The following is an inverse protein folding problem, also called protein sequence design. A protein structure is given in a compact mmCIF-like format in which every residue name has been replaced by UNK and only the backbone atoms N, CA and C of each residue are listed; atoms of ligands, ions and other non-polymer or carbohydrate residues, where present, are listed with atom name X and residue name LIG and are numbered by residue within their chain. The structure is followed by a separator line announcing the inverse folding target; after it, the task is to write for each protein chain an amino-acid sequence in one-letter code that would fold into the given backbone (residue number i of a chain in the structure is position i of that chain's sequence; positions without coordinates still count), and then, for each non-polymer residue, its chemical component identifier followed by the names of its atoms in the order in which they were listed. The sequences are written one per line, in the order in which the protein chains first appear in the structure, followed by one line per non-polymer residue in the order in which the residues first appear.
data_IF_259097647737
#
_entry.id   IF_259097647737
#
_cell.length_a   1.000
_cell.length_b   1.000
_cell.length_c   1.000
_cell.angle_alpha   90.00
_cell.angle_beta   90.00
_cell.angle_gamma   90.00
#
_symmetry.space_group_name_H-M   'P 1'
#
loop_
_entity.id
_entity.type
_entity.pdbx_description
1 polymer ?
#
# COMPACT_ATOMS: atom_id res chain seq x y z
N UNK A 1 5.65 -2.22 12.12
CA UNK A 1 6.18 -1.85 11.02
C UNK A 1 6.58 -3.82 10.14
N UNK A 2 6.79 -4.59 10.88
CA UNK A 2 7.07 -5.67 10.55
C UNK A 2 6.21 -6.36 9.95
N UNK A 3 4.71 -6.16 10.40
CA UNK A 3 3.45 -7.15 9.57
C UNK A 3 3.08 -6.32 7.90
N UNK A 4 3.12 -4.98 7.95
CA UNK A 4 3.23 -4.02 6.84
C UNK A 4 4.23 -4.37 5.82
N UNK A 5 5.18 -4.63 6.29
CA UNK A 5 6.60 -4.56 5.50
C UNK A 5 6.63 -6.20 4.86
N UNK A 6 6.70 -7.24 5.55
CA UNK A 6 5.94 -8.88 4.99
C UNK A 6 5.28 -8.85 4.19
N UNK A 7 4.24 -7.90 4.39
CA UNK A 7 2.42 -8.29 3.66
C UNK A 7 3.07 -7.06 2.51
N UNK A 8 3.84 -6.08 2.61
CA UNK A 8 3.78 -5.04 1.21
C UNK A 8 5.00 -6.23 0.29
N UNK A 9 5.92 -6.51 0.77
CA UNK A 9 6.53 -7.43 0.21
C UNK A 9 6.08 -8.66 -0.59
N UNK A 10 5.33 -9.52 -0.02
CA UNK A 10 4.39 -10.66 -0.58
C UNK A 10 3.31 -10.39 -1.33
N UNK A 11 2.89 -9.06 -1.14
CA UNK A 11 1.67 -8.59 -2.36
C UNK A 11 2.51 -8.34 -3.92
N UNK A 12 3.53 -7.29 -3.22
CA UNK A 12 4.36 -7.19 -4.54
C UNK A 12 5.04 -8.28 -5.72
N UNK A 13 5.45 -9.44 -4.68
CA UNK A 13 6.32 -10.61 -5.33
C UNK A 13 4.79 -11.57 -5.56
N UNK A 14 3.66 -11.10 -5.50
CA UNK A 14 2.47 -12.29 -5.70
C UNK A 14 1.91 -11.59 -7.00
N UNK A 15 2.20 -9.96 -7.20
CA UNK A 15 1.08 -9.16 -8.29
C UNK A 15 2.65 -9.07 -9.49
N UNK A 16 3.85 -9.20 -9.15
CA UNK A 16 4.22 -8.67 -9.98
C UNK A 16 5.74 -9.70 -10.14
N UNK A 17 5.84 -10.72 -9.21
CA UNK A 17 7.29 -12.02 -9.20
C UNK A 17 8.25 -11.53 -8.90
N UNK A 18 8.12 -9.49 -8.44
CA UNK A 18 9.58 -8.22 -8.20
C UNK A 18 9.45 -9.28 -6.51
N UNK A 19 10.95 -8.86 -6.33
CA UNK A 19 11.26 -9.24 -4.78
C UNK A 19 11.15 -7.28 -4.14
N UNK A 20 10.78 -6.56 -3.52
CA UNK A 20 10.76 -5.57 -3.17
C UNK A 20 11.51 -5.08 -1.53
N UNK A 21 11.88 -6.42 -1.03
CA UNK A 21 12.51 -6.13 0.18
C UNK A 21 13.37 -5.36 0.43
N UNK A 22 14.31 -4.73 -0.27
CA UNK A 22 15.28 -3.85 -0.85
C UNK A 22 15.12 -2.11 -0.59
N UNK A 23 13.63 -2.32 -1.51
CA UNK A 23 13.10 -1.03 -1.60
C UNK A 23 12.07 -0.49 -0.58
N UNK A 24 11.88 -1.21 0.78
CA UNK A 24 10.96 -1.13 1.75
C UNK A 24 11.66 -0.55 2.84
N UNK A 25 11.62 0.73 3.59
CA UNK A 25 12.54 1.44 4.26
C UNK A 25 11.27 1.98 5.36
N UNK A 26 11.83 2.61 6.56
CA UNK A 26 11.17 3.49 7.00
C UNK A 26 10.34 4.03 6.40
N UNK A 27 10.32 4.85 5.91
CA UNK A 27 9.58 6.28 4.95
C UNK A 27 8.66 5.59 4.33
N UNK A 28 8.59 4.87 3.60
CA UNK A 28 7.40 3.72 2.71
C UNK A 28 6.54 3.11 3.95
N UNK A 29 6.96 2.53 4.67
CA UNK A 29 6.32 2.42 5.75
C UNK A 29 5.55 3.00 6.80
N UNK A 30 5.99 4.25 7.04
CA UNK A 30 5.04 5.48 7.52
C UNK A 30 4.63 5.92 7.14
N UNK A 31 4.57 6.21 5.50
CA UNK A 31 3.45 6.59 4.47
C UNK A 31 2.29 5.69 4.23
N UNK A 32 2.61 4.39 4.36
CA UNK A 32 1.52 3.29 4.38
C UNK A 32 0.50 3.04 5.30
N UNK A 33 1.57 3.28 6.60
CA UNK A 33 0.57 3.04 8.11
C UNK A 33 0.05 4.50 8.36
N UNK A 34 0.38 6.05 7.75
CA UNK A 34 -0.39 6.90 7.95
C UNK A 34 -1.68 6.96 6.82
N UNK A 35 -1.30 6.59 5.68
CA UNK A 35 -3.02 6.42 5.04
C UNK A 35 -3.55 5.13 5.85
N UNK A 36 -3.58 3.99 6.04
CA UNK A 36 -4.05 2.93 6.75
C UNK A 36 -4.51 3.31 8.19
N UNK A 37 -4.25 4.36 8.39
CA UNK A 37 -4.45 4.74 9.80
C UNK A 37 -5.80 5.93 9.05
N UNK A 38 -5.82 6.67 8.22
CA UNK A 38 -6.67 7.39 7.55
C UNK A 38 -8.13 6.81 7.30
N UNK A 39 -7.89 5.40 6.59
CA UNK A 39 -8.46 4.75 5.73
C UNK A 39 -9.84 4.48 6.23
N UNK A 40 -9.88 4.43 7.54
CA UNK A 40 -11.05 3.70 8.56
C UNK A 40 -11.86 4.87 9.47
N UNK A 41 -11.30 6.24 9.53
CA UNK A 41 -11.75 7.14 10.04
C UNK A 41 -12.35 7.91 9.63
N UNK A 42 -12.97 8.18 8.30
CA UNK A 42 -13.92 9.08 7.83
C UNK A 42 -15.45 8.60 7.41
N UNK A 43 -16.05 8.98 7.90
CA UNK A 43 -17.35 8.61 7.48
C UNK A 43 -17.72 9.54 6.26
N UNK A 44 -17.14 10.12 6.10
CA UNK A 44 -17.32 11.22 4.76
C UNK A 44 -16.97 10.63 3.35
N UNK A 45 -17.76 10.37 2.47
CA UNK A 45 -17.74 9.74 1.34
C UNK A 45 -16.08 10.62 0.27
N UNK A 46 -16.40 11.93 0.66
CA UNK A 46 -15.04 12.97 0.41
C UNK A 46 -13.43 13.01 0.51
N UNK A 47 -13.03 12.10 1.66
CA UNK A 47 -12.12 10.97 2.41
C UNK A 47 -12.02 9.93 1.92
N UNK A 48 -12.65 9.18 0.68
CA UNK A 48 -12.28 8.27 -0.12
C UNK A 48 -11.04 7.95 -0.38
N UNK A 49 -10.24 6.85 0.04
CA UNK A 49 -8.88 6.78 0.17
C UNK A 49 -8.69 6.87 -1.27
N UNK A 50 -8.14 7.38 -1.96
CA UNK A 50 -7.37 7.74 -3.50
C UNK A 50 -6.32 6.69 -4.38
N UNK A 51 -6.84 5.41 -4.51
CA UNK A 51 -5.92 4.20 -4.60
C UNK A 51 -4.87 4.36 -6.20
N UNK A 52 -5.07 5.40 -6.87
CA UNK A 52 -4.53 6.09 -7.69
C UNK A 52 -3.38 7.10 -7.50
N UNK A 53 -3.93 7.84 -6.75
CA UNK A 53 -2.86 8.79 -6.31
C UNK A 53 -1.92 7.87 -5.18
N UNK A 54 -1.95 6.85 -4.45
CA UNK A 54 -1.10 6.10 -3.55
C UNK A 54 -0.25 5.16 -4.80
N UNK A 55 -1.34 4.49 -5.87
CA UNK A 55 -0.28 3.97 -6.53
C UNK A 55 0.82 4.50 -7.09
N UNK A 56 0.55 5.98 -7.60
CA UNK A 56 1.67 7.01 -8.29
C UNK A 56 2.61 6.98 -7.36
N UNK A 57 2.75 7.90 -6.29
CA UNK A 57 3.56 7.88 -5.21
C UNK A 57 3.97 6.88 -4.78
N UNK A 58 3.28 5.41 -4.49
CA UNK A 58 4.37 4.31 -4.52
C UNK A 58 5.33 3.76 -5.24
N UNK A 59 5.24 4.19 -6.84
CA UNK A 59 5.39 3.58 -7.92
C UNK A 59 6.74 4.01 -7.93
N UNK A 60 7.32 5.96 -6.78
CA UNK A 60 8.57 6.41 -7.20
C UNK A 60 9.26 5.82 -6.26
N UNK A 61 9.39 4.91 -5.54
CA UNK A 61 9.83 4.03 -4.32
C UNK A 61 9.57 2.83 -4.72
N UNK A 62 8.63 2.27 -5.38
CA UNK A 62 8.89 0.78 -5.77
C UNK A 62 8.34 0.64 -7.12
N UNK A 63 9.26 0.87 -8.13
CA UNK A 63 8.11 0.85 -9.57
C UNK A 63 7.38 -0.42 -9.85
N UNK A 64 7.38 -1.58 -9.23
CA UNK A 64 6.88 -2.37 -9.30
C UNK A 64 5.56 -2.15 -9.38
N UNK A 65 5.25 -1.06 -8.21
CA UNK A 65 3.65 -0.50 -8.02
C UNK A 65 2.79 -0.26 -9.60
N UNK A 66 3.47 0.69 -10.32
CA UNK A 66 3.06 1.06 -11.61
C UNK A 66 2.41 0.04 -12.16
N UNK A 67 2.94 -1.09 -12.15
CA UNK A 67 2.20 -2.66 -13.13
C UNK A 67 1.51 -3.56 -12.31
N UNK A 68 0.87 -2.75 -11.07
CA UNK A 68 -0.04 -3.49 -10.50
C UNK A 68 -1.90 -2.90 -10.65
N UNK A 69 -2.80 -3.58 -10.45
CA UNK A 69 -3.88 -2.88 -10.99
C UNK A 69 -4.59 -2.37 -9.47
N UNK A 70 -5.36 -1.36 -9.22
CA UNK A 70 -5.84 -0.04 -8.71
C UNK A 70 -6.75 -1.03 -8.01
N UNK A 71 -7.27 -1.44 -8.30
CA UNK A 71 -8.65 -2.31 -7.64
C UNK A 71 -7.65 -3.67 -6.49
N UNK A 72 -7.01 -4.29 -7.14
CA UNK A 72 -5.69 -5.17 -6.82
C UNK A 72 -5.24 -4.68 -5.35
N UNK A 73 -4.58 -2.96 -5.23
CA UNK A 73 -3.81 -2.50 -4.56
C UNK A 73 -5.13 -1.26 -3.14
N UNK A 74 -5.99 -1.51 -3.73
CA UNK A 74 -7.78 -1.03 -2.76
C UNK A 74 -8.00 -2.15 -1.56
N UNK A 75 -7.90 -3.53 -2.94
CA UNK A 75 -8.23 -4.65 -1.57
C UNK A 75 -7.17 -5.20 -0.73
N UNK A 76 -5.97 -4.92 -1.51
CA UNK A 76 -4.51 -5.28 0.38
C UNK A 76 -4.92 -4.03 1.17
N UNK A 77 -4.86 -2.53 0.57
CA UNK A 77 -4.89 -1.99 1.80
C UNK A 77 -6.05 -1.84 2.56
N UNK A 78 -7.60 -2.04 1.94
CA UNK A 78 -8.57 -2.64 3.30
C UNK A 78 -8.26 -4.28 3.68
N UNK A 79 -7.86 -4.98 3.32
CA UNK A 79 -7.23 -6.26 4.24
C UNK A 79 -6.16 -5.33 5.00
N UNK A 80 -5.29 -4.91 4.83
CA UNK A 80 -4.13 -4.58 5.88
C UNK A 80 -4.68 -3.38 6.66
N UNK A 81 -6.13 -2.88 6.15
CA UNK A 81 -6.73 -1.64 7.32
C UNK A 81 -7.30 -2.43 8.58
N UNK A 82 -7.45 -4.08 8.34
CA UNK A 82 -8.53 -4.73 8.97
C UNK A 82 -7.25 -5.49 10.03
N UNK A 83 -6.15 -5.73 10.08
CA UNK A 83 -5.21 -5.75 10.75
C UNK A 83 -5.06 -4.97 11.69
N UNK A 84 -4.80 -3.77 11.87
CA UNK A 84 -4.12 -2.36 12.16
C UNK A 84 -5.51 -1.42 13.29
#
# INVERSE_FOLDING_TARGET
YTLVKSELNKFILDETGQDALSSIDEIVLSYITGILKSFGSSGSPDDAFDVNEFAEMMSAYIPAFSNINSSRIYDWMMYLSSFL
#
